data_IF_488483808314
#
_entry.id   IF_488483808314
#
_cell.length_a   1.000
_cell.length_b   1.000
_cell.length_c   1.000
_cell.angle_alpha   90.00
_cell.angle_beta   90.00
_cell.angle_gamma   90.00
#
_symmetry.space_group_name_H-M   'P 1'
#
loop_
_entity.id
_entity.type
_entity.pdbx_description
1 polymer ?
#
# COMPACT_ATOMS: atom_id res chain seq x y z
N UNK A 1 -7.42 5.92 7.28
CA UNK A 1 -6.17 5.93 6.77
C UNK A 1 -6.62 6.08 5.34
N UNK A 2 -5.87 7.21 4.75
CA UNK A 2 -7.04 7.50 3.41
C UNK A 2 -5.87 7.54 2.25
N UNK A 3 -6.75 6.97 1.01
CA UNK A 3 -5.57 6.36 -0.16
C UNK A 3 -5.95 7.75 -0.85
N UNK A 4 -4.52 8.79 -1.46
CA UNK A 4 -4.53 9.67 -1.97
C UNK A 4 -3.62 9.73 -3.34
N UNK A 5 -4.47 10.51 -4.22
CA UNK A 5 -3.41 10.58 -5.80
C UNK A 5 -1.94 11.74 -5.04
N UNK A 6 -1.10 11.20 -6.17
CA UNK A 6 0.56 11.49 -5.86
C UNK A 6 0.17 13.45 -4.84
N UNK A 7 -0.28 14.18 -5.74
CA UNK A 7 -0.27 15.63 -5.65
C UNK A 7 -1.17 16.14 -4.76
N UNK A 8 -2.11 15.51 -4.25
CA UNK A 8 -3.50 15.53 -2.61
C UNK A 8 -2.45 15.07 -2.14
N UNK A 9 -1.63 13.58 -1.42
CA UNK A 9 -0.85 13.56 -0.47
C UNK A 9 0.47 14.43 -0.46
N UNK A 10 0.93 14.73 -1.17
CA UNK A 10 1.79 15.59 -1.10
C UNK A 10 1.69 17.16 -0.38
N UNK A 11 0.72 17.66 -0.79
CA UNK A 11 -0.65 18.97 0.09
C UNK A 11 -0.80 18.69 0.99
N UNK A 12 -1.40 17.25 1.58
CA UNK A 12 -1.88 16.89 2.99
C UNK A 12 -0.27 16.70 3.82
N UNK A 13 0.66 16.21 3.04
CA UNK A 13 1.61 16.22 4.03
C UNK A 13 2.78 17.50 4.45
N UNK A 14 2.98 18.21 3.65
CA UNK A 14 2.83 19.67 3.54
C UNK A 14 1.96 20.46 4.76
N UNK A 15 0.72 20.31 4.81
CA UNK A 15 -0.34 21.02 5.64
C UNK A 15 -0.34 20.13 7.08
N UNK A 16 0.42 18.80 7.07
CA UNK A 16 0.51 18.22 8.22
C UNK A 16 1.92 19.02 9.02
N UNK A 17 2.79 18.43 8.54
CA UNK A 17 4.20 19.37 8.80
C UNK A 17 4.37 20.35 9.61
N UNK A 18 3.39 21.80 8.40
CA UNK A 18 3.14 22.92 9.04
C UNK A 18 2.35 22.79 10.34
N UNK A 19 0.63 22.36 10.47
CA UNK A 19 0.45 21.92 11.45
C UNK A 19 0.84 21.54 12.88
N UNK A 20 2.01 20.51 12.57
CA UNK A 20 3.16 20.10 13.35
C UNK A 20 4.76 21.22 14.32
N UNK A 21 4.61 22.23 13.23
CA UNK A 21 5.37 22.59 13.93
C UNK A 21 5.30 23.72 15.34
N UNK A 22 4.02 24.16 15.43
CA UNK A 22 3.31 24.73 17.05
C UNK A 22 3.41 23.56 17.89
N UNK A 23 3.06 22.89 17.97
CA UNK A 23 2.59 21.50 18.81
C UNK A 23 3.74 20.31 18.69
N UNK A 24 5.08 20.55 18.65
CA UNK A 24 6.09 19.80 18.23
C UNK A 24 5.53 18.03 18.63
N UNK A 25 5.11 17.54 17.57
CA UNK A 25 4.46 15.97 17.21
C UNK A 25 5.47 16.06 16.60
N UNK A 26 5.78 14.66 16.32
CA UNK A 26 6.65 13.67 15.28
C UNK A 26 5.48 13.34 14.65
N UNK A 27 6.28 13.71 13.54
CA UNK A 27 5.55 13.07 12.18
C UNK A 27 6.71 12.30 11.41
N UNK A 28 5.25 10.38 11.13
CA UNK A 28 5.93 9.38 10.77
C UNK A 28 5.90 9.54 9.21
N UNK A 29 7.39 8.60 8.57
CA UNK A 29 6.97 9.00 6.90
C UNK A 29 7.56 7.35 6.93
N UNK A 30 6.22 6.59 6.41
CA UNK A 30 6.81 4.86 6.17
C UNK A 30 7.23 4.88 4.25
N UNK A 31 8.14 4.11 3.89
CA UNK A 31 7.72 3.36 2.23
C UNK A 31 7.80 2.12 2.96
N UNK A 32 7.00 1.63 2.10
CA UNK A 32 7.04 -0.18 2.11
C UNK A 32 6.96 -0.49 0.71
N UNK A 33 8.01 -0.92 -0.60
CA UNK A 33 7.73 -1.61 -1.52
C UNK A 33 6.99 -3.00 -1.74
N UNK A 34 6.04 -2.93 -2.19
CA UNK A 34 5.56 -3.99 -2.82
C UNK A 34 6.52 -5.52 -3.23
N UNK A 35 6.31 -6.73 -2.44
CA UNK A 35 6.61 -7.86 -2.82
C UNK A 35 5.75 -8.55 -3.80
N UNK A 36 6.17 -9.47 -4.24
CA UNK A 36 5.65 -10.69 -5.25
C UNK A 36 5.12 -11.36 -4.15
N UNK A 37 5.00 -11.61 -3.06
CA UNK A 37 4.91 -12.15 -1.97
C UNK A 37 3.55 -11.33 -1.58
N UNK A 38 3.44 -9.68 -1.49
CA UNK A 38 2.26 -9.39 -0.74
C UNK A 38 1.30 -8.94 -1.92
N UNK A 39 1.89 -9.07 -2.87
CA UNK A 39 0.64 -9.03 -3.80
C UNK A 39 0.14 -10.29 -3.94
N UNK A 40 0.94 -11.77 -4.08
CA UNK A 40 -0.29 -12.36 -4.22
C UNK A 40 -1.28 -13.13 -2.42
N UNK A 41 -0.56 -12.38 -1.52
CA UNK A 41 -1.36 -12.41 -0.36
C UNK A 41 -2.62 -11.35 -0.44
N UNK A 42 -2.33 -10.43 -1.17
CA UNK A 42 -4.23 -9.92 -1.36
C UNK A 42 -4.95 -10.24 -2.77
N UNK A 43 -4.00 -10.97 -3.64
CA UNK A 43 -4.67 -11.33 -4.56
C UNK A 43 -5.67 -13.10 -3.92
N UNK A 44 -5.31 -13.39 -2.75
CA UNK A 44 -5.84 -14.61 -1.92
C UNK A 44 -6.92 -13.86 -0.99
N UNK A 45 -6.92 -13.01 -0.08
CA UNK A 45 -7.68 -12.17 -0.15
C UNK A 45 -9.31 -11.60 -1.01
N UNK A 46 -8.71 -11.07 -2.14
CA UNK A 46 -9.67 -10.59 -2.64
C UNK A 46 -10.33 -11.59 -3.26
N UNK A 47 -9.61 -12.68 -3.30
CA UNK A 47 -9.98 -14.26 -3.86
C UNK A 47 -11.01 -14.99 -3.01
N UNK A 48 -11.09 -14.59 -1.81
CA UNK A 48 -11.25 -15.33 -0.12
C UNK A 48 -12.89 -14.35 -0.02
N UNK A 49 -12.62 -13.06 -0.50
CA UNK A 49 -14.02 -11.77 -0.41
C UNK A 49 -15.02 -12.16 -1.52
N UNK A 50 -14.22 -13.02 -2.49
CA UNK A 50 -15.15 -13.22 -4.12
C UNK A 50 -15.57 -14.96 -3.65
N UNK A 51 -15.18 -15.66 -2.78
CA UNK A 51 -15.69 -16.98 -3.08
C UNK A 51 -16.64 -17.24 -2.00
N UNK A 52 -17.35 -16.23 -1.37
CA UNK A 52 -18.78 -16.38 -1.07
C UNK A 52 -19.65 -16.02 -1.98
N UNK A 53 -19.48 -16.36 -3.78
CA UNK A 53 -19.89 -16.39 -4.78
C UNK A 53 -19.13 -16.87 -5.76
N UNK A 54 -19.58 -18.17 -5.95
CA UNK A 54 -19.40 -18.92 -6.86
C UNK A 54 -17.64 -20.19 -6.41
N UNK A 55 -17.96 -20.85 -6.94
CA UNK A 55 -17.47 -22.78 -6.95
C UNK A 55 -16.32 -22.84 -7.64
N UNK A 56 -15.21 -23.28 -7.04
CA UNK A 56 -14.67 -24.34 -8.08
C UNK A 56 -13.14 -23.98 -9.05
N UNK A 57 -12.12 -24.56 -8.98
CA UNK A 57 -11.20 -25.02 -10.35
C UNK A 57 -10.52 -23.81 -11.40
N UNK A 58 -9.07 -23.37 -10.54
CA UNK A 58 -7.89 -23.37 -11.01
C UNK A 58 -6.94 -23.10 -10.20
N UNK A 59 -6.58 -23.24 -9.55
CA UNK A 59 -5.15 -23.64 -8.99
C UNK A 59 -4.67 -24.39 -9.72
N UNK A 60 -2.91 -24.15 -9.50
CA UNK A 60 -1.93 -25.12 -9.68
C UNK A 60 -1.34 -25.37 -11.00
N UNK A 61 -1.41 -24.09 -11.57
CA UNK A 61 -0.06 -24.15 -12.83
C UNK A 61 0.75 -23.28 -12.94
N UNK A 62 1.22 -22.08 -12.73
CA UNK A 62 2.34 -20.77 -12.56
C UNK A 62 3.06 -21.06 -11.51
N UNK A 63 3.75 -22.32 -11.26
CA UNK A 63 5.06 -22.27 -10.00
C UNK A 63 6.65 -22.13 -11.20
N UNK A 64 6.15 -21.57 -12.06
CA UNK A 64 7.76 -21.34 -12.87
C UNK A 64 8.36 -19.94 -11.95
N UNK A 65 9.26 -20.09 -10.98
CA UNK A 65 10.81 -20.12 -11.01
C UNK A 65 11.64 -19.23 -11.95
N UNK A 66 11.16 -18.82 -12.95
CA UNK A 66 11.93 -17.85 -13.70
C UNK A 66 12.14 -16.42 -13.50
N UNK A 67 13.64 -16.10 -13.05
CA UNK A 67 13.87 -14.81 -13.08
C UNK A 67 12.98 -13.44 -12.90
N UNK A 68 13.24 -12.98 -11.26
CA UNK A 68 12.31 -12.11 -10.27
C UNK A 68 13.14 -11.10 -9.92
N UNK A 69 13.98 -10.25 -10.56
CA UNK A 69 14.73 -9.28 -10.34
C UNK A 69 14.08 -7.84 -11.13
N UNK A 70 13.79 -8.28 -11.76
CA UNK A 70 13.15 -6.83 -12.91
C UNK A 70 11.55 -6.90 -13.31
N UNK A 71 10.50 -7.14 -12.03
CA UNK A 71 9.44 -6.70 -11.88
C UNK A 71 9.80 -5.20 -11.04
N UNK A 72 8.99 -4.38 -11.79
CA UNK A 72 8.70 -2.66 -11.37
C UNK A 72 7.34 -3.51 -10.36
N UNK A 73 7.36 -2.95 -8.99
CA UNK A 73 6.56 -3.15 -7.99
C UNK A 73 6.18 -1.65 -7.50
N UNK A 74 4.83 -1.40 -7.19
CA UNK A 74 4.71 -0.68 -6.47
C UNK A 74 5.16 -0.12 -5.35
N UNK A 75 5.79 1.24 -4.91
CA UNK A 75 5.89 1.66 -3.44
C UNK A 75 4.46 2.39 -2.47
N UNK A 76 4.61 1.48 -1.27
CA UNK A 76 3.57 2.50 -0.71
C UNK A 76 4.04 3.44 0.07
N UNK A 77 3.66 4.52 0.24
CA UNK A 77 3.94 5.58 1.20
C UNK A 77 3.19 5.54 2.11
N UNK A 78 2.89 6.09 3.40
CA UNK A 78 2.65 6.34 4.61
C UNK A 78 3.25 7.61 5.66
N UNK A 79 1.93 8.59 5.46
CA UNK A 79 2.46 9.24 6.42
C UNK A 79 1.35 9.84 7.68
N UNK A 80 2.23 9.44 8.96
CA UNK A 80 1.31 9.43 10.53
C UNK A 80 1.64 10.53 11.05
N UNK A 81 0.93 11.67 11.76
CA UNK A 81 0.70 12.57 12.92
C UNK A 81 -0.24 12.23 14.07
N UNK A 82 -0.11 11.33 14.97
CA UNK A 82 -0.76 10.76 15.69
C UNK A 82 -2.51 9.99 15.18
N UNK A 83 -3.39 11.11 15.16
CA UNK A 83 -4.72 10.54 14.61
C UNK A 83 -4.79 10.64 12.98
N UNK A 84 -4.07 11.25 12.53
CA UNK A 84 -4.04 11.69 10.86
C UNK A 84 -3.00 10.57 10.14
N UNK A 85 -3.96 10.12 8.91
CA UNK A 85 -3.11 9.06 8.79
C UNK A 85 -3.48 9.05 7.01
N UNK A 86 -2.58 9.61 6.04
CA UNK A 86 -2.57 9.69 4.99
C UNK A 86 -1.75 8.60 3.72
N UNK A 87 -1.94 8.07 3.33
CA UNK A 87 -1.02 7.13 2.16
C UNK A 87 -1.29 7.62 0.61
N UNK A 88 -0.47 6.88 -0.39
CA UNK A 88 -0.74 6.63 -1.58
C UNK A 88 0.86 5.88 -1.82
N UNK A 89 0.50 5.49 -3.29
CA UNK A 89 1.04 4.58 -3.93
C UNK A 89 1.59 4.99 -5.29
N UNK A 90 3.17 4.35 -5.34
CA UNK A 90 3.77 5.08 -6.89
C UNK A 90 3.47 3.42 -7.62
#
# INVERSE_FOLDING_TARGET
MTVLDNDSFLTQLTKLFEKTKPTSKKVYLTMKRHTWESRNAKKVREAEEKSKAVDDQSLEKDLKKEDVDDKEYPCLFRAECGKIKISFTV
#
